data_IF_796060798650
#
_entry.id   IF_796060798650
#
_cell.length_a   1.000
_cell.length_b   1.000
_cell.length_c   1.000
_cell.angle_alpha   90.00
_cell.angle_beta   90.00
_cell.angle_gamma   90.00
#
_symmetry.space_group_name_H-M   'P 1'
#
loop_
_entity.id
_entity.type
_entity.pdbx_description
1 polymer ?
#
# COMPACT_ATOMS: atom_id res chain seq x y z
N UNK A 1 -42.83 17.18 30.43
CA UNK A 1 -42.73 15.34 30.17
C UNK A 1 -41.28 15.56 30.93
N UNK A 2 -41.25 14.71 32.11
CA UNK A 2 -40.12 14.64 32.32
C UNK A 2 -39.13 13.30 31.54
N UNK A 3 -37.98 14.30 30.50
CA UNK A 3 -37.36 12.77 29.98
C UNK A 3 -36.45 12.26 31.47
N UNK A 4 -36.32 10.77 30.80
CA UNK A 4 -35.83 9.92 31.98
C UNK A 4 -34.69 10.06 31.84
N UNK A 5 -33.55 9.93 32.96
CA UNK A 5 -32.48 10.46 33.21
C UNK A 5 -32.01 9.15 32.39
N UNK A 6 -32.04 7.89 31.97
CA UNK A 6 -31.47 6.78 31.29
C UNK A 6 -31.32 7.53 29.92
N UNK A 7 -32.79 8.25 29.19
CA UNK A 7 -32.48 8.35 28.31
C UNK A 7 -31.45 9.16 27.82
N UNK A 8 -30.76 10.41 28.39
CA UNK A 8 -29.92 11.04 28.65
C UNK A 8 -28.77 10.32 28.97
N UNK A 9 -28.41 9.52 29.40
CA UNK A 9 -26.88 9.03 29.45
C UNK A 9 -27.11 8.74 28.38
N UNK A 10 -28.22 7.56 27.90
CA UNK A 10 -27.96 6.52 26.49
C UNK A 10 -27.76 7.87 24.23
N UNK A 11 -28.41 8.72 25.31
CA UNK A 11 -27.90 9.94 24.47
C UNK A 11 -26.33 10.22 24.11
N UNK A 12 -26.02 10.79 25.74
CA UNK A 12 -24.74 10.96 25.54
C UNK A 12 -23.65 10.24 25.40
N UNK A 13 -23.78 8.80 25.26
CA UNK A 13 -23.04 7.19 25.13
C UNK A 13 -23.03 7.13 23.50
N UNK A 14 -24.39 7.47 23.14
CA UNK A 14 -24.55 7.63 21.48
C UNK A 14 -23.48 8.59 20.79
N UNK A 15 -23.84 9.70 21.38
CA UNK A 15 -22.89 11.08 20.55
C UNK A 15 -21.37 10.93 21.11
N UNK A 16 -20.80 9.95 22.33
CA UNK A 16 -19.67 9.81 22.48
C UNK A 16 -19.19 8.91 21.46
N UNK A 17 -19.83 7.66 21.09
CA UNK A 17 -19.44 6.64 19.68
C UNK A 17 -19.09 7.50 18.54
N UNK A 18 -20.32 8.38 18.63
CA UNK A 18 -20.57 8.92 17.02
C UNK A 18 -19.12 9.96 17.23
N UNK A 19 -18.72 10.76 17.71
CA UNK A 19 -17.53 11.42 17.54
C UNK A 19 -16.06 11.10 18.19
N UNK A 20 -15.89 9.24 18.63
CA UNK A 20 -15.12 8.98 18.28
C UNK A 20 -14.70 8.17 17.10
N UNK A 21 -15.71 7.35 16.57
CA UNK A 21 -16.01 7.30 15.06
C UNK A 21 -15.36 8.13 14.42
N UNK A 22 -15.73 9.22 14.19
CA UNK A 22 -15.78 10.23 13.28
C UNK A 22 -14.34 10.76 13.10
N UNK A 23 -13.69 10.62 14.16
CA UNK A 23 -11.73 11.31 14.31
C UNK A 23 -10.51 10.31 13.93
N UNK A 24 -11.38 8.82 13.48
CA UNK A 24 -10.71 7.60 13.28
C UNK A 24 -9.69 7.39 11.91
N UNK A 25 -8.10 7.74 12.09
CA UNK A 25 -7.50 7.97 11.18
C UNK A 25 -8.15 6.87 10.12
N UNK A 26 -7.31 7.30 8.43
CA UNK A 26 -8.04 5.99 7.72
C UNK A 26 -6.70 5.10 7.80
N UNK A 27 -6.79 3.80 7.91
CA UNK A 27 -6.19 2.67 8.16
C UNK A 27 -5.10 2.58 7.14
N UNK A 28 -4.06 3.20 6.45
CA UNK A 28 -3.32 2.98 5.35
C UNK A 28 -2.98 1.49 5.35
N UNK A 29 -2.81 0.13 5.75
CA UNK A 29 -2.01 -1.02 5.95
C UNK A 29 -2.00 -1.38 4.59
N UNK A 30 -2.80 -1.25 3.47
CA UNK A 30 -2.33 -1.93 2.25
C UNK A 30 -1.41 -0.93 1.07
N UNK A 31 -0.03 -0.34 1.32
CA UNK A 31 0.88 0.10 0.81
C UNK A 31 1.77 -0.44 -0.62
N UNK A 32 1.82 -2.21 -0.25
CA UNK A 32 2.33 -2.72 -1.20
C UNK A 32 1.62 -2.73 -2.76
N UNK A 33 2.23 -3.34 -3.40
CA UNK A 33 1.83 -3.76 -4.70
C UNK A 33 1.73 -2.11 -5.87
N UNK A 34 1.69 -0.84 -5.51
CA UNK A 34 1.83 -0.09 -6.63
C UNK A 34 3.17 -0.16 -7.36
N UNK A 35 4.06 -0.72 -7.43
CA UNK A 35 5.44 -0.94 -8.14
C UNK A 35 4.65 -1.68 -9.63
N UNK A 36 4.54 -0.91 -10.66
CA UNK A 36 4.01 -1.74 -11.94
C UNK A 36 5.44 -2.48 -12.22
N UNK A 37 5.27 -3.74 -12.49
CA UNK A 37 6.45 -4.26 -13.14
C UNK A 37 7.04 -3.92 -14.69
N UNK A 38 7.72 -3.77 -14.69
CA UNK A 38 8.74 -2.79 -15.81
C UNK A 38 9.18 -4.21 -16.58
N UNK A 39 8.90 -4.46 -17.63
CA UNK A 39 9.33 -5.52 -19.06
C UNK A 39 10.11 -4.90 -20.12
N UNK A 40 11.49 -5.17 -19.83
CA UNK A 40 12.43 -4.87 -20.90
C UNK A 40 12.77 -6.02 -21.48
N UNK A 41 12.75 -6.12 -22.74
CA UNK A 41 13.47 -6.63 -23.60
C UNK A 41 15.17 -6.89 -23.77
N UNK A 42 15.77 -7.34 -23.40
CA UNK A 42 17.41 -7.33 -23.51
C UNK A 42 18.10 -8.29 -24.63
N UNK A 43 18.91 -7.87 -25.86
CA UNK A 43 19.47 -8.18 -26.67
C UNK A 43 20.54 -8.43 -26.32
N UNK A 44 20.84 -9.81 -25.46
CA UNK A 44 21.89 -10.39 -24.94
C UNK A 44 23.07 -10.84 -26.14
N UNK A 45 24.25 -10.50 -26.32
CA UNK A 45 25.11 -11.12 -26.82
C UNK A 45 26.00 -12.36 -25.86
N UNK A 46 26.80 -13.05 -26.97
CA UNK A 46 27.11 -14.23 -26.00
C UNK A 46 28.93 -13.96 -26.46
N UNK A 47 29.96 -14.06 -25.57
CA UNK A 47 31.08 -13.89 -25.86
C UNK A 47 31.73 -15.50 -25.12
N UNK A 48 31.97 -16.27 -26.28
CA UNK A 48 32.40 -17.07 -25.54
C UNK A 48 33.73 -17.57 -25.34
N UNK A 49 34.18 -18.17 -23.92
CA UNK A 49 35.74 -18.31 -24.24
C UNK A 49 35.69 -19.82 -23.76
N UNK A 50 37.17 -20.35 -23.24
CA UNK A 50 37.58 -21.56 -23.02
C UNK A 50 36.66 -22.82 -22.39
N UNK A 51 36.72 -21.41 -21.41
CA UNK A 51 35.70 -22.58 -20.25
C UNK A 51 34.09 -21.88 -19.93
N UNK A 52 33.66 -21.08 -20.24
CA UNK A 52 32.86 -20.12 -19.85
C UNK A 52 31.87 -19.60 -21.30
N UNK A 53 30.68 -19.01 -21.03
CA UNK A 53 30.28 -18.58 -21.64
C UNK A 53 29.88 -17.20 -21.22
N UNK A 54 30.21 -15.51 -21.43
CA UNK A 54 29.92 -14.49 -21.22
C UNK A 54 28.55 -14.12 -21.97
N UNK A 55 27.58 -14.24 -21.26
CA UNK A 55 26.28 -13.24 -21.31
C UNK A 55 25.90 -11.83 -21.05
N UNK A 56 25.88 -10.88 -22.19
CA UNK A 56 25.84 -9.25 -22.02
C UNK A 56 25.14 -9.07 -22.81
N UNK A 57 24.61 -7.57 -22.18
CA UNK A 57 23.85 -6.62 -23.14
C UNK A 57 24.26 -5.28 -22.79
N UNK A 58 24.78 -4.31 -23.17
CA UNK A 58 25.00 -3.51 -23.69
C UNK A 58 24.11 -2.34 -23.27
N UNK A 59 23.34 -1.67 -22.98
CA UNK A 59 22.28 -0.81 -22.99
C UNK A 59 22.79 0.37 -21.82
N UNK A 60 23.86 1.18 -22.39
CA UNK A 60 24.21 2.58 -22.03
C UNK A 60 23.09 3.47 -22.57
N UNK A 61 21.74 3.45 -22.74
CA UNK A 61 21.44 4.79 -22.95
C UNK A 61 20.52 4.98 -21.56
N UNK A 62 21.58 5.85 -20.55
CA UNK A 62 20.73 7.09 -19.96
C UNK A 62 20.02 8.23 -20.16
#
# INVERSE_FOLDING_TARGET
MRTSIIAKYAAGLALAGLLAGAGAPALQAQWYGRNKVQYKKFEFQIMKTRHFDVYYYLSNEE
#
